data_IF_409190621667
#
_entry.id   IF_409190621667
#
_cell.length_a   1.000
_cell.length_b   1.000
_cell.length_c   1.000
_cell.angle_alpha   90.00
_cell.angle_beta   90.00
_cell.angle_gamma   90.00
#
_symmetry.space_group_name_H-M   'P 1'
#
loop_
_entity.id
_entity.type
_entity.pdbx_description
1 polymer ?
#
# COMPACT_ATOMS: atom_id res chain seq x y z
N UNK A 1 9.80 -16.03 18.69
CA UNK A 1 9.29 -16.59 17.57
C UNK A 1 10.48 -15.92 16.54
N UNK A 2 11.07 -16.79 15.84
CA UNK A 2 11.72 -16.23 14.58
C UNK A 2 10.64 -15.62 13.50
N UNK A 3 10.95 -14.73 13.05
CA UNK A 3 10.73 -13.92 12.28
C UNK A 3 10.79 -14.86 10.54
N UNK A 4 10.02 -14.69 10.46
CA UNK A 4 9.87 -15.80 9.00
C UNK A 4 9.37 -14.78 7.44
N UNK A 5 9.97 -15.03 5.81
CA UNK A 5 9.45 -14.63 5.12
C UNK A 5 7.94 -14.56 5.04
N UNK A 6 7.19 -15.00 5.41
CA UNK A 6 5.71 -14.92 4.94
C UNK A 6 5.23 -14.10 6.52
N UNK A 7 5.84 -13.37 7.56
CA UNK A 7 5.71 -12.80 7.97
C UNK A 7 5.71 -11.27 7.91
N UNK A 8 7.06 -10.81 7.76
CA UNK A 8 7.23 -9.84 6.27
C UNK A 8 6.37 -9.33 5.68
N UNK A 9 6.36 -10.28 4.75
CA UNK A 9 5.04 -10.91 3.39
C UNK A 9 3.96 -9.85 3.59
N UNK A 10 3.13 -10.40 4.88
CA UNK A 10 1.79 -10.49 5.38
C UNK A 10 1.72 -9.28 5.71
N UNK A 11 3.12 -8.89 6.53
CA UNK A 11 2.65 -7.18 7.12
C UNK A 11 2.64 -6.25 6.32
N UNK A 12 3.76 -6.18 4.85
CA UNK A 12 4.10 -5.48 4.13
C UNK A 12 2.45 -5.51 2.99
N UNK A 13 1.77 -7.01 3.38
CA UNK A 13 0.50 -6.75 1.56
C UNK A 13 -0.32 -6.22 2.76
N UNK A 14 -0.24 -6.21 4.02
CA UNK A 14 -1.73 -5.50 4.79
C UNK A 14 -1.30 -4.27 4.37
N UNK A 15 -0.70 -3.93 4.53
CA UNK A 15 -0.18 -2.12 4.55
C UNK A 15 -0.55 -1.87 2.42
N UNK A 16 0.23 -2.52 2.20
CA UNK A 16 0.48 -2.35 0.52
C UNK A 16 -0.39 -3.66 -0.21
N UNK A 17 -1.63 -3.49 -0.12
CA UNK A 17 -2.27 -5.02 -0.65
C UNK A 17 -1.96 -4.63 -2.41
N UNK A 18 -1.44 -6.40 -2.56
CA UNK A 18 -1.05 -6.78 -4.04
C UNK A 18 -1.67 -6.31 -5.00
N UNK A 19 -3.08 -5.98 -4.60
CA UNK A 19 -4.40 -5.80 -5.29
C UNK A 19 -4.29 -4.11 -5.68
N UNK A 20 -3.36 -2.99 -5.15
CA UNK A 20 -3.33 -2.37 -5.41
C UNK A 20 -2.18 -1.65 -6.44
N UNK A 21 -1.31 -2.58 -6.89
CA UNK A 21 -0.56 -2.60 -8.04
C UNK A 21 -1.03 -2.65 -9.37
N UNK A 22 -0.31 -2.22 -10.19
CA UNK A 22 -0.85 -2.14 -11.85
C UNK A 22 -0.22 -3.52 -12.32
N UNK A 23 -2.03 -3.51 -13.18
CA UNK A 23 -1.80 -5.05 -13.96
C UNK A 23 -0.98 -5.60 -14.50
N UNK A 24 0.53 -5.15 -14.94
CA UNK A 24 1.88 -5.02 -15.92
C UNK A 24 2.48 -5.59 -14.55
N UNK A 25 1.99 -5.22 -13.27
CA UNK A 25 3.23 -5.03 -12.30
C UNK A 25 3.89 -6.75 -11.88
N UNK A 26 4.75 -6.92 -11.02
CA UNK A 26 5.37 -8.34 -10.03
C UNK A 26 5.51 -7.75 -8.83
N UNK A 27 4.78 -8.04 -8.01
CA UNK A 27 5.23 -7.56 -6.60
C UNK A 27 4.89 -8.85 -5.59
N UNK A 28 5.42 -8.59 -4.23
CA UNK A 28 5.40 -9.79 -4.09
C UNK A 28 6.78 -10.64 -3.84
N UNK A 29 6.89 -12.27 -3.26
CA UNK A 29 8.07 -12.92 -3.29
C UNK A 29 8.19 -12.90 -4.34
N UNK A 30 9.32 -12.77 -5.31
CA UNK A 30 9.77 -13.12 -6.88
C UNK A 30 11.13 -14.56 -6.52
N UNK A 31 11.56 -14.55 -5.80
CA UNK A 31 12.82 -15.91 -5.48
C UNK A 31 12.63 -15.97 -3.88
N UNK A 32 12.57 -17.64 -3.40
CA UNK A 32 12.80 -17.81 -1.99
C UNK A 32 11.91 -18.60 -1.88
N UNK A 33 11.81 -18.77 -0.47
CA UNK A 33 10.96 -19.69 0.33
C UNK A 33 10.14 -19.23 1.74
N UNK A 34 8.83 -19.18 1.59
CA UNK A 34 7.86 -18.12 2.34
C UNK A 34 8.35 -18.44 4.07
N UNK A 35 8.73 -19.75 4.30
CA UNK A 35 9.07 -20.63 5.39
C UNK A 35 9.93 -20.86 6.04
N UNK A 36 11.22 -19.78 5.30
CA UNK A 36 12.37 -19.42 5.82
C UNK A 36 12.54 -18.41 7.05
N UNK A 37 13.74 -18.28 7.83
CA UNK A 37 13.39 -17.55 8.60
C UNK A 37 14.75 -16.47 8.52
N UNK A 38 14.44 -15.03 8.84
CA UNK A 38 14.53 -13.98 8.61
C UNK A 38 15.04 -13.20 9.73
N UNK A 39 16.60 -12.84 9.95
CA UNK A 39 17.17 -12.53 10.86
C UNK A 39 18.01 -11.10 9.98
N UNK A 40 18.64 -10.82 9.41
CA UNK A 40 18.78 -9.79 8.41
C UNK A 40 18.35 -9.37 6.72
N UNK A 41 17.74 -8.29 6.45
CA UNK A 41 17.30 -8.07 5.29
C UNK A 41 17.74 -6.93 5.09
N UNK A 42 18.43 -6.76 3.63
CA UNK A 42 18.73 -5.62 2.99
C UNK A 42 17.63 -4.76 2.10
N UNK A 43 17.55 -3.29 1.93
CA UNK A 43 16.67 -2.68 1.55
C UNK A 43 17.43 -2.22 0.10
N UNK A 44 16.88 -1.99 -1.13
CA UNK A 44 17.40 -1.89 -1.94
C UNK A 44 15.79 -0.92 -3.21
N UNK A 45 16.61 0.06 -3.48
CA UNK A 45 15.17 0.68 -5.01
C UNK A 45 15.49 -0.94 -5.83
N UNK A 46 16.72 -0.97 -6.95
CA UNK A 46 16.92 -2.09 -7.74
C UNK A 46 18.04 -3.11 -7.22
N UNK A 47 17.39 -4.53 -7.60
CA UNK A 47 17.93 -5.70 -7.56
C UNK A 47 19.55 -5.98 -8.24
N UNK A 48 21.05 -5.13 -8.48
CA UNK A 48 21.73 -5.63 -9.11
C UNK A 48 22.59 -6.74 -8.93
N UNK A 49 23.73 -6.94 -9.55
CA UNK A 49 24.37 -7.97 -9.28
C UNK A 49 25.33 -7.48 -7.85
N UNK A 50 25.71 -6.06 -7.95
CA UNK A 50 26.62 -5.34 -6.74
C UNK A 50 25.65 -5.52 -5.47
N UNK A 51 24.11 -5.55 -5.40
CA UNK A 51 23.31 -5.58 -4.16
C UNK A 51 23.26 -6.95 -3.85
N UNK A 52 23.05 -7.65 -4.83
CA UNK A 52 23.59 -9.25 -4.58
C UNK A 52 24.57 -10.12 -3.69
N UNK A 53 25.92 -8.91 -3.99
CA UNK A 53 27.08 -9.54 -3.62
C UNK A 53 27.29 -9.37 -1.79
N UNK A 54 26.35 -7.64 -2.25
CA UNK A 54 26.29 -6.92 -0.61
C UNK A 54 25.61 -7.78 0.36
N UNK A 55 24.51 -8.14 -0.37
CA UNK A 55 23.46 -9.31 0.40
C UNK A 55 24.37 -10.35 0.94
N UNK A 56 24.83 -10.85 0.32
CA UNK A 56 25.99 -12.20 0.31
C UNK A 56 26.80 -12.18 1.43
N UNK A 57 27.93 -11.22 1.17
CA UNK A 57 28.73 -10.51 2.40
C UNK A 57 28.21 -10.09 3.48
N UNK A 58 26.85 -9.69 3.77
CA UNK A 58 26.47 -9.35 5.16
C UNK A 58 25.67 -10.06 5.89
N UNK A 59 25.70 -11.52 5.17
CA UNK A 59 24.89 -12.35 5.60
C UNK A 59 23.47 -12.51 5.52
N UNK A 60 22.67 -11.37 4.64
CA UNK A 60 21.62 -11.26 4.59
C UNK A 60 20.55 -12.15 4.14
N UNK A 61 19.41 -12.66 4.33
CA UNK A 61 18.72 -13.66 4.86
C UNK A 61 17.50 -12.94 3.61
N UNK A 62 17.41 -11.76 2.96
CA UNK A 62 16.07 -11.34 2.65
C UNK A 62 16.44 -10.05 1.84
N UNK A 63 15.95 -9.80 0.92
CA UNK A 63 16.46 -8.16 -0.04
C UNK A 63 14.56 -8.04 0.39
N UNK A 64 14.40 -6.77 0.23
CA UNK A 64 13.15 -5.74 -0.17
C UNK A 64 13.68 -5.04 -1.19
N UNK A 65 13.10 -4.85 -2.18
CA UNK A 65 13.39 -4.25 -3.54
C UNK A 65 11.89 -3.05 -3.34
N UNK A 66 11.77 -2.10 -3.93
CA UNK A 66 10.81 -1.25 -4.48
C UNK A 66 10.65 -1.82 -5.83
N UNK A 67 11.38 -1.92 -6.87
CA UNK A 67 11.84 -2.40 -8.24
C UNK A 67 11.95 -4.24 -8.08
N UNK A 68 10.73 -4.51 -8.80
CA UNK A 68 10.51 -5.88 -8.97
C UNK A 68 12.02 -6.42 -10.16
N UNK A 69 12.91 -7.76 -9.54
CA UNK A 69 13.69 -8.35 -10.41
C UNK A 69 13.09 -8.63 -11.57
N UNK A 70 12.08 -9.80 -11.35
CA UNK A 70 11.28 -9.74 -12.81
C UNK A 70 10.17 -9.07 -12.91
N UNK A 71 10.20 -8.56 -13.55
CA UNK A 71 9.48 -7.88 -14.40
C UNK A 71 8.59 -8.44 -15.71
N UNK A 72 9.33 -9.09 -16.52
CA UNK A 72 8.84 -10.26 -17.49
C UNK A 72 8.91 -11.43 -17.44
N UNK A 73 7.64 -12.80 -18.14
CA UNK A 73 8.07 -14.04 -17.33
C UNK A 73 9.35 -14.44 -17.93
N UNK A 74 10.23 -14.82 -17.43
CA UNK A 74 11.54 -15.68 -17.57
C UNK A 74 11.29 -17.02 -18.13
N UNK A 75 11.93 -17.07 -19.44
CA UNK A 75 12.04 -18.67 -20.30
C UNK A 75 13.30 -19.44 -19.51
N UNK A 76 14.36 -19.05 -19.24
CA UNK A 76 15.67 -19.56 -19.23
C UNK A 76 16.06 -18.96 -18.08
N UNK A 77 16.78 -19.86 -16.92
CA UNK A 77 18.21 -19.17 -16.10
C UNK A 77 19.52 -20.22 -16.08
N UNK A 78 20.23 -18.96 -16.98
CA UNK A 78 21.11 -19.17 -17.07
C UNK A 78 22.60 -18.20 -16.93
N UNK A 79 23.66 -18.31 -16.63
CA UNK A 79 24.68 -17.26 -15.93
C UNK A 79 24.77 -15.93 -17.17
N UNK A 80 24.06 -16.45 -18.95
CA UNK A 80 24.56 -16.01 -20.00
C UNK A 80 24.25 -14.48 -19.56
N UNK A 81 23.22 -14.11 -19.31
CA UNK A 81 23.05 -12.65 -18.85
C UNK A 81 22.73 -12.53 -18.09
N UNK A 82 23.02 -10.94 -17.67
CA UNK A 82 22.80 -9.76 -16.14
C UNK A 82 21.39 -10.83 -15.30
N UNK A 83 20.28 -11.01 -15.83
CA UNK A 83 19.20 -11.23 -14.69
C UNK A 83 19.48 -12.60 -14.80
N UNK A 84 19.61 -13.61 -15.39
CA UNK A 84 19.60 -14.86 -15.09
C UNK A 84 21.03 -14.84 -14.00
N UNK A 85 22.41 -14.36 -13.70
CA UNK A 85 23.32 -14.56 -13.30
C UNK A 85 22.98 -13.97 -12.10
N UNK A 86 22.16 -12.76 -12.04
CA UNK A 86 21.89 -11.99 -10.29
C UNK A 86 20.65 -13.59 -9.78
N UNK A 87 19.70 -14.19 -10.69
CA UNK A 87 18.77 -14.75 -9.99
C UNK A 87 19.51 -16.42 -9.71
N UNK A 88 20.15 -16.48 -10.68
CA UNK A 88 21.40 -17.82 -10.33
C UNK A 88 22.16 -17.67 -8.57
N UNK A 89 22.73 -16.67 -8.56
CA UNK A 89 23.44 -16.31 -7.52
C UNK A 89 22.42 -16.15 -6.68
N UNK A 90 21.15 -15.90 -6.55
CA UNK A 90 20.57 -15.26 -5.31
C UNK A 90 19.87 -16.83 -4.57
N UNK A 91 19.53 -18.11 -5.87
CA UNK A 91 18.90 -19.36 -5.00
C UNK A 91 20.13 -19.65 -4.41
N UNK A 92 21.54 -19.60 -5.32
CA UNK A 92 22.53 -20.10 -4.50
C UNK A 92 22.84 -20.13 -3.03
N UNK A 93 22.32 -19.09 -3.02
CA UNK A 93 22.85 -18.26 -1.77
C UNK A 93 21.86 -18.30 -0.79
N UNK A 94 20.30 -19.22 -1.25
CA UNK A 94 19.40 -19.15 -0.19
C UNK A 94 18.41 -17.83 0.06
N UNK A 95 18.89 -16.87 -0.46
CA UNK A 95 18.46 -15.87 -0.64
C UNK A 95 16.81 -15.69 -1.01
N UNK A 96 16.28 -14.49 -0.23
CA UNK A 96 14.64 -14.40 -0.22
C UNK A 96 15.04 -13.23 -0.94
N UNK A 97 14.06 -12.83 -2.09
CA UNK A 97 13.87 -11.68 -2.97
C UNK A 97 12.05 -11.05 -3.08
N UNK A 98 12.03 -9.87 -2.40
CA UNK A 98 10.67 -9.32 -2.01
C UNK A 98 10.28 -8.04 -2.97
N UNK A 99 9.46 -7.84 -3.79
CA UNK A 99 9.03 -6.45 -4.21
C UNK A 99 7.98 -5.77 -3.48
N UNK A 100 8.14 -4.64 -3.72
CA UNK A 100 6.95 -3.55 -2.67
C UNK A 100 7.43 -2.13 -4.33
N UNK A 101 6.45 -2.15 -5.08
CA UNK A 101 6.34 -1.53 -6.05
C UNK A 101 5.41 -0.73 -6.31
N UNK A 102 4.17 -0.99 -7.38
CA UNK A 102 3.42 0.07 -7.66
C UNK A 102 2.04 -0.12 -6.64
N UNK A 103 1.89 -0.93 -5.63
CA UNK A 103 1.57 -1.08 -4.61
C UNK A 103 1.21 0.02 -3.68
N UNK A 104 3.05 0.07 -3.10
CA UNK A 104 3.12 1.22 -2.71
C UNK A 104 3.46 2.38 -2.83
N UNK A 105 3.48 2.80 -4.12
CA UNK A 105 2.65 3.91 -5.17
C UNK A 105 1.72 4.67 -4.94
N UNK A 106 1.25 3.96 -5.25
CA UNK A 106 -0.92 3.87 -5.15
C UNK A 106 -1.18 3.70 -3.44
N UNK A 107 -0.43 2.97 -2.61
CA UNK A 107 -1.55 2.37 -1.61
C UNK A 107 -1.30 4.43 -0.29
N UNK A 108 -1.96 3.73 0.35
CA UNK A 108 -1.99 5.20 1.24
C UNK A 108 -0.51 4.76 2.14
N UNK A 109 -0.07 6.20 2.85
CA UNK A 109 1.31 5.75 3.50
C UNK A 109 2.17 5.31 2.81
N UNK A 110 2.20 5.19 1.59
CA UNK A 110 2.96 4.72 0.82
C UNK A 110 3.74 5.62 0.53
N UNK A 111 4.87 5.28 -0.96
CA UNK A 111 5.99 6.32 -1.70
C UNK A 111 5.80 7.65 -1.61
N UNK A 112 4.29 7.76 -2.89
CA UNK A 112 4.18 9.59 -2.43
C UNK A 112 3.54 10.09 -1.52
N UNK A 113 3.14 9.51 -0.73
CA UNK A 113 2.56 10.12 0.99
C UNK A 113 4.29 10.30 1.76
N UNK A 114 5.17 9.42 1.39
CA UNK A 114 5.99 9.66 2.28
C UNK A 114 6.92 10.73 1.93
N UNK A 115 7.14 10.75 0.40
CA UNK A 115 7.63 12.28 -0.60
C UNK A 115 7.13 13.42 0.05
N UNK A 116 5.46 13.71 -0.12
CA UNK A 116 4.67 14.58 0.48
C UNK A 116 4.90 14.94 1.53
N UNK A 117 4.73 14.16 2.77
CA UNK A 117 5.56 14.65 3.91
C UNK A 117 6.80 15.11 4.30
N UNK A 118 7.67 14.01 3.19
CA UNK A 118 8.98 14.83 3.21
C UNK A 118 9.42 16.60 2.59
N UNK A 119 8.27 17.03 1.96
CA UNK A 119 8.07 18.49 1.12
C UNK A 119 7.54 18.94 1.84
N UNK A 120 7.20 18.57 3.22
CA UNK A 120 6.07 19.77 4.35
C UNK A 120 4.91 20.15 3.40
N UNK A 121 4.36 19.60 2.59
CA UNK A 121 3.12 19.13 2.49
C UNK A 121 1.69 19.38 3.36
N UNK A 122 0.94 19.85 3.35
CA UNK A 122 -0.70 19.93 3.71
C UNK A 122 -1.53 19.78 2.94
N UNK A 123 -2.59 19.21 3.64
CA UNK A 123 -4.08 18.94 2.74
C UNK A 123 -3.51 17.95 2.15
N UNK A 124 -2.68 16.76 1.83
CA UNK A 124 -2.45 15.97 1.32
C UNK A 124 -3.50 14.48 0.53
N UNK A 125 -4.15 14.81 -0.72
CA UNK A 125 -4.74 13.88 -1.33
C UNK A 125 -4.52 13.21 -2.37
N UNK A 126 -5.02 12.35 -3.27
CA UNK A 126 -4.64 11.29 -4.34
C UNK A 126 -4.78 12.31 -5.22
N UNK A 127 -3.74 12.57 -5.90
CA UNK A 127 -3.41 13.08 -7.62
C UNK A 127 -4.66 12.07 -8.65
N UNK A 128 -4.08 10.81 -8.66
CA UNK A 128 -4.92 10.59 -10.12
C UNK A 128 -5.54 8.80 -9.09
N UNK A 129 -6.63 9.01 -8.92
CA UNK A 129 -7.48 7.92 -8.56
C UNK A 129 -7.60 6.44 -9.58
N UNK A 130 -7.44 5.52 -8.91
CA UNK A 130 -7.02 4.61 -10.07
C UNK A 130 -7.83 3.07 -9.19
N UNK A 131 -8.21 2.99 -7.97
CA UNK A 131 -9.18 1.98 -7.48
C UNK A 131 -10.03 2.85 -6.24
N UNK A 132 -11.40 2.43 -6.20
CA UNK A 132 -12.16 2.79 -5.42
C UNK A 132 -12.91 1.44 -4.87
N UNK A 133 -12.32 0.89 -3.65
CA UNK A 133 -12.46 0.20 -2.88
C UNK A 133 -14.26 0.23 -1.72
N UNK A 134 -14.89 -0.27 -2.45
CA UNK A 134 -16.69 -0.10 -2.22
C UNK A 134 -16.49 -1.07 -0.44
N UNK A 135 -17.22 -0.25 -0.15
CA UNK A 135 -17.96 0.12 1.94
C UNK A 135 -19.44 -0.89 1.53
N UNK A 136 -19.48 -1.57 2.85
CA UNK A 136 -20.82 -2.43 3.04
C UNK A 136 -20.49 -1.76 4.98
N UNK A 137 -22.27 -1.86 4.83
CA UNK A 137 -22.55 -1.95 6.55
C UNK A 137 -23.13 -3.75 6.55
N UNK A 138 -22.15 -4.29 7.68
CA UNK A 138 -22.37 -5.50 7.78
C UNK A 138 -23.60 -4.70 9.45
N UNK A 139 -24.80 -5.74 9.28
CA UNK A 139 -25.55 -5.61 10.17
C UNK A 139 -26.22 -7.17 10.71
N UNK A 140 -25.93 -7.67 11.84
CA UNK A 140 -26.40 -8.97 12.93
C UNK A 140 -27.03 -8.65 13.56
N UNK A 141 -28.02 -9.74 14.26
CA UNK A 141 -28.32 -9.64 15.07
C UNK A 141 -28.69 -11.45 16.18
N UNK A 142 -28.11 -10.81 17.15
CA UNK A 142 -27.29 -11.70 18.02
C UNK A 142 -27.99 -12.44 19.43
N UNK A 143 -28.14 -13.09 19.89
CA UNK A 143 -28.36 -13.48 21.62
C UNK A 143 -27.65 -12.67 22.02
N UNK A 144 -28.00 -12.04 23.75
CA UNK A 144 -26.79 -11.54 24.21
C UNK A 144 -25.93 -11.82 24.71
N UNK A 145 -25.83 -13.41 25.33
CA UNK A 145 -24.76 -13.85 25.18
C UNK A 145 -23.93 -14.55 25.05
N UNK A 146 -24.32 -14.52 23.27
CA UNK A 146 -23.41 -14.92 22.18
C UNK A 146 -22.61 -13.58 21.95
N UNK A 147 -22.91 -12.05 22.04
CA UNK A 147 -23.25 -11.11 21.13
C UNK A 147 -21.23 -10.91 21.72
N UNK A 148 -20.80 -10.89 22.02
CA UNK A 148 -19.24 -11.03 22.16
C UNK A 148 -18.64 -11.44 21.27
N UNK A 149 -18.62 -12.65 21.54
CA UNK A 149 -17.96 -13.91 20.62
C UNK A 149 -18.59 -13.40 18.98
N UNK A 150 -19.35 -12.95 18.67
CA UNK A 150 -19.96 -12.76 17.50
C UNK A 150 -19.22 -11.69 16.82
N UNK A 151 -19.24 -10.60 17.93
CA UNK A 151 -18.23 -9.19 17.42
C UNK A 151 -16.73 -9.57 17.32
N UNK A 152 -16.23 -10.04 18.16
CA UNK A 152 -15.11 -10.48 17.73
C UNK A 152 -14.59 -11.30 16.73
N UNK A 153 -15.46 -12.50 16.68
CA UNK A 153 -14.97 -13.06 15.31
C UNK A 153 -15.10 -12.40 13.61
N UNK A 154 -15.90 -11.16 13.89
CA UNK A 154 -16.53 -10.13 12.65
C UNK A 154 -15.16 -9.14 12.54
N UNK A 155 -14.94 -8.74 13.77
CA UNK A 155 -13.70 -7.81 13.93
C UNK A 155 -12.37 -8.09 13.62
N UNK A 156 -12.03 -9.27 14.34
CA UNK A 156 -10.96 -9.96 13.65
C UNK A 156 -10.74 -10.33 12.44
N UNK A 157 -11.29 -10.51 11.53
CA UNK A 157 -11.37 -10.52 9.95
C UNK A 157 -11.28 -9.36 8.96
N UNK A 158 -11.04 -8.02 10.02
CA UNK A 158 -10.56 -6.92 9.48
C UNK A 158 -12.15 -6.05 9.28
N UNK A 159 -13.53 -6.38 9.70
CA UNK A 159 -14.14 -5.41 9.90
C UNK A 159 -14.05 -4.44 11.07
N UNK A 160 -14.63 -3.28 10.97
CA UNK A 160 -14.55 -2.11 11.50
C UNK A 160 -12.75 -1.36 11.68
N UNK A 161 -12.31 -1.47 10.55
CA UNK A 161 -11.14 -1.10 10.39
C UNK A 161 -11.12 0.73 9.71
N UNK A 162 -11.12 1.34 10.31
CA UNK A 162 -11.29 2.80 10.15
C UNK A 162 -10.27 4.10 10.46
N UNK A 163 -9.30 4.16 9.53
CA UNK A 163 -8.28 5.03 9.15
C UNK A 163 -7.84 4.13 10.39
N UNK A 164 -7.02 4.67 11.61
CA UNK A 164 -5.93 4.30 12.53
C UNK A 164 -6.78 3.50 13.99
N UNK A 165 -8.56 3.34 13.33
CA UNK A 165 -9.11 2.66 14.77
C UNK A 165 -9.48 0.94 14.25
N UNK A 166 -9.31 0.21 14.80
CA UNK A 166 -9.98 -1.33 14.19
C UNK A 166 -10.61 -1.72 15.53
N UNK A 167 -11.89 -2.46 15.41
CA UNK A 167 -12.54 -3.32 15.90
C UNK A 167 -14.00 -2.51 16.14
N UNK A 168 -13.98 -1.48 15.25
CA UNK A 168 -15.33 -0.71 15.22
C UNK A 168 -16.75 -1.53 14.94
N UNK A 169 -17.33 -1.07 15.73
CA UNK A 169 -18.81 -1.86 16.07
C UNK A 169 -19.69 -0.77 16.75
N UNK A 170 -21.11 -0.79 16.48
CA UNK A 170 -21.97 -0.01 17.06
C UNK A 170 -23.13 -1.39 17.65
N UNK A 171 -23.62 -1.10 18.82
CA UNK A 171 -24.52 -1.97 18.95
C UNK A 171 -25.98 -1.38 19.67
N UNK A 172 -26.85 -2.02 19.61
CA UNK A 172 -28.24 -1.80 20.21
C UNK A 172 -28.63 -2.78 20.85
N UNK A 173 -29.33 -2.97 21.96
CA UNK A 173 -30.63 -3.80 22.49
C UNK A 173 -31.60 -4.12 22.03
N UNK A 174 -32.13 -5.05 21.00
CA UNK A 174 -33.34 -5.03 20.80
C UNK A 174 -34.16 -6.34 21.43
N UNK A 175 -35.54 -6.22 20.66
CA UNK A 175 -36.06 -7.99 20.98
C UNK A 175 -36.35 -8.02 19.04
N UNK A 176 -35.85 -9.35 19.31
CA UNK A 176 -36.04 -10.08 18.05
C UNK A 176 -37.74 -10.90 17.94
N UNK A 177 -37.98 -11.02 16.95
CA UNK A 177 -39.59 -11.71 16.52
C UNK A 177 -39.26 -12.72 15.47
N UNK A 178 -39.87 -14.18 15.95
CA UNK A 178 -39.84 -15.49 14.83
C UNK A 178 -40.82 -16.01 15.33
N UNK A 179 -41.08 -17.01 14.44
CA UNK A 179 -42.51 -18.47 14.26
C UNK A 179 -41.42 -19.41 14.02
N UNK A 180 -40.72 -20.47 14.62
CA UNK A 180 -40.16 -21.61 13.98
C UNK A 180 -41.19 -22.45 13.30
N UNK A 181 -41.39 -22.23 12.38
CA UNK A 181 -42.26 -23.36 11.53
C UNK A 181 -41.34 -24.87 11.58
N UNK A 182 -42.36 -26.13 10.62
CA UNK A 182 -42.10 -27.40 10.84
C UNK A 182 -41.00 -27.52 9.84
N UNK A 183 -39.92 -28.27 10.26
CA UNK A 183 -38.72 -28.37 9.61
C UNK A 183 -37.62 -27.28 10.31
N UNK A 184 -38.18 -26.90 10.98
CA UNK A 184 -36.97 -25.89 11.88
C UNK A 184 -36.11 -26.81 12.99
N UNK A 185 -34.76 -26.51 13.50
CA UNK A 185 -34.02 -27.07 14.80
C UNK A 185 -33.94 -25.82 15.53
N UNK A 186 -34.62 -24.73 16.17
CA UNK A 186 -34.34 -23.84 16.83
C UNK A 186 -33.38 -23.94 17.54
N UNK A 187 -32.51 -22.56 17.92
CA UNK A 187 -32.09 -22.85 19.18
C UNK A 187 -32.44 -22.24 20.44
N UNK A 188 -33.56 -21.81 19.72
CA UNK A 188 -34.02 -21.07 21.06
C UNK A 188 -35.81 -21.34 20.61
N UNK A 189 -36.56 -21.54 21.61
CA UNK A 189 -37.84 -21.30 21.09
C UNK A 189 -38.93 -22.16 20.81
N UNK A 190 -39.85 -22.16 20.05
CA UNK A 190 -41.24 -23.85 20.29
C UNK A 190 -41.87 -23.71 18.58
N UNK A 191 -41.89 -24.76 18.30
CA UNK A 191 -42.58 -24.53 16.69
C UNK A 191 -44.32 -24.37 16.85
N UNK A 192 -44.59 -23.54 15.66
CA UNK A 192 -45.47 -22.85 15.37
C UNK A 192 -45.84 -21.88 16.82
N UNK A 193 -45.07 -21.25 17.50
CA UNK A 193 -45.47 -20.20 18.67
C UNK A 193 -44.35 -19.03 18.03
N UNK A 194 -45.13 -17.41 18.19
CA UNK A 194 -44.08 -16.33 18.32
C UNK A 194 -43.45 -16.57 18.95
N UNK A 195 -42.53 -16.65 19.21
CA UNK A 195 -41.02 -16.01 20.07
C UNK A 195 -40.41 -14.75 19.69
N UNK A 196 -40.05 -14.38 21.15
CA UNK A 196 -39.52 -12.94 21.47
C UNK A 196 -38.33 -13.01 22.17
N UNK A 197 -36.91 -12.99 21.46
CA UNK A 197 -35.91 -12.80 22.24
C UNK A 197 -35.14 -11.68 22.28
N UNK A 198 -34.39 -11.37 23.68
CA UNK A 198 -33.52 -10.35 23.64
C UNK A 198 -32.19 -10.70 23.03
N UNK A 199 -32.26 -9.56 21.72
CA UNK A 199 -30.86 -9.47 21.17
C UNK A 199 -30.09 -8.44 20.94
N UNK A 200 -28.60 -8.24 20.61
CA UNK A 200 -27.79 -7.10 20.43
C UNK A 200 -27.72 -7.11 18.56
N UNK A 201 -28.10 -5.68 17.95
CA UNK A 201 -28.71 -5.66 16.81
C UNK A 201 -26.59 -4.93 16.87
N UNK A 202 -25.69 -6.02 16.06
CA UNK A 202 -24.48 -5.50 15.94
C UNK A 202 -24.03 -5.13 14.81
N UNK A 203 -23.95 -4.28 14.28
CA UNK A 203 -23.14 -3.15 13.14
C UNK A 203 -21.69 -2.84 12.90
N UNK A 204 -21.10 -3.04 11.74
CA UNK A 204 -19.71 -2.41 11.70
C UNK A 204 -19.56 -2.55 9.94
N UNK A 205 -18.57 -1.25 9.62
CA UNK A 205 -18.29 -1.67 8.66
C UNK A 205 -17.18 -2.57 8.00
N UNK A 206 -17.39 -3.23 6.20
CA UNK A 206 -16.43 -4.07 5.78
C UNK A 206 -16.12 -3.34 4.42
N UNK A 207 -14.96 -3.83 4.28
CA UNK A 207 -14.58 -3.45 2.74
C UNK A 207 -14.69 -4.96 2.04
N UNK A 208 -15.56 -4.50 0.67
CA UNK A 208 -15.92 -5.53 -0.45
C UNK A 208 -15.25 -6.40 -0.28
N UNK A 209 -13.55 -6.82 -0.36
CA UNK A 209 -12.92 -7.46 -0.49
C UNK A 209 -12.84 -8.43 0.58
N UNK A 210 -13.10 -7.95 1.66
CA UNK A 210 -13.24 -8.27 3.45
C UNK A 210 -14.52 -9.34 3.93
N UNK A 211 -15.41 -8.90 3.11
CA UNK A 211 -16.89 -9.49 3.05
C UNK A 211 -17.18 -10.48 3.38
N UNK A 212 -16.69 -11.65 2.38
CA UNK A 212 -17.14 -12.79 2.36
C UNK A 212 -16.68 -13.49 3.59
N UNK A 213 -14.89 -13.22 3.67
CA UNK A 213 -14.82 -14.29 5.12
C UNK A 213 -15.31 -13.62 6.31
N UNK A 214 -15.81 -12.07 6.58
CA UNK A 214 -16.10 -11.93 7.64
C UNK A 214 -17.41 -12.40 8.25
N UNK A 215 -18.44 -12.38 6.52
CA UNK A 215 -19.51 -13.47 6.86
C UNK A 215 -19.55 -14.43 7.25
N UNK A 216 -18.52 -15.48 6.66
CA UNK A 216 -17.68 -16.87 7.19
C UNK A 216 -17.78 -16.76 8.17
N UNK A 217 -16.80 -15.98 9.09
CA UNK A 217 -16.38 -16.18 10.52
C UNK A 217 -17.58 -16.08 11.64
N UNK A 218 -18.96 -15.13 10.97
CA UNK A 218 -19.99 -14.36 11.72
C UNK A 218 -20.72 -15.72 12.24
N UNK A 219 -20.84 -16.59 10.73
CA UNK A 219 -21.95 -18.07 10.64
C UNK A 219 -21.18 -18.82 11.61
N UNK A 220 -19.80 -18.83 11.28
CA UNK A 220 -19.53 -20.12 12.47
C UNK A 220 -19.72 -20.07 13.77
N UNK A 221 -19.75 -18.87 13.84
CA UNK A 221 -19.68 -18.65 15.70
C UNK A 221 -21.10 -18.75 15.90
N UNK A 222 -22.45 -18.07 15.18
CA UNK A 222 -23.35 -18.21 15.69
C UNK A 222 -24.26 -18.71 16.11
N UNK A 223 -25.20 -18.56 17.07
CA UNK A 223 -25.55 -20.00 18.01
C UNK A 223 -26.60 -20.27 16.79
N UNK A 224 -27.56 -19.71 16.13
CA UNK A 224 -28.86 -19.72 15.29
C UNK A 224 -28.14 -20.56 14.08
N UNK A 225 -28.93 -21.49 13.59
CA UNK A 225 -28.54 -22.43 12.14
C UNK A 225 -29.15 -21.74 11.27
N UNK A 226 -30.00 -20.57 11.22
CA UNK A 226 -30.31 -19.66 10.08
C UNK A 226 -29.75 -18.58 11.04
N UNK A 227 -28.95 -17.80 10.41
CA UNK A 227 -28.70 -16.38 10.94
C UNK A 227 -29.14 -15.24 10.06
N UNK A 228 -29.68 -14.18 10.57
CA UNK A 228 -30.51 -13.20 9.90
C UNK A 228 -29.08 -12.18 10.07
N UNK A 229 -28.59 -11.75 9.30
CA UNK A 229 -28.01 -10.39 8.57
C UNK A 229 -28.64 -9.48 7.40
N UNK A 230 -28.12 -8.73 7.21
CA UNK A 230 -28.05 -7.56 6.06
C UNK A 230 -26.86 -6.71 5.94
N UNK A 231 -26.57 -6.87 4.67
CA UNK A 231 -26.05 -6.00 3.66
C UNK A 231 -25.99 -4.74 3.26
N UNK A 232 -25.72 -3.83 3.82
CA UNK A 232 -26.20 -2.24 2.73
C UNK A 232 -24.84 -1.89 2.62
N UNK A 233 -24.75 -1.49 1.05
CA UNK A 233 -23.71 -0.77 0.16
C UNK A 233 -24.15 0.37 0.45
N UNK A 234 -22.87 1.06 0.73
CA UNK A 234 -22.65 2.74 0.94
C UNK A 234 -22.11 3.30 0.05
N UNK A 235 -22.51 4.97 0.43
CA UNK A 235 -21.81 5.16 -0.72
C UNK A 235 -20.20 5.79 -0.77
N UNK A 236 -19.88 5.63 0.47
CA UNK A 236 -18.73 6.63 1.33
C UNK A 236 -17.66 5.00 0.51
N UNK A 237 -16.40 5.29 -0.14
CA UNK A 237 -15.44 4.34 -0.07
C UNK A 237 -14.14 4.70 0.10
N UNK A 238 -13.11 4.04 -0.05
CA UNK A 238 -11.73 4.51 0.04
C UNK A 238 -11.31 4.30 -0.80
N UNK A 239 -10.47 5.94 -1.42
CA UNK A 239 -10.08 5.97 -2.83
C UNK A 239 -8.72 5.56 -2.60
N UNK A 240 -7.93 5.18 -3.92
CA UNK A 240 -6.28 4.68 -3.47
C UNK A 240 -5.65 5.46 -4.93
N UNK A 241 -5.00 5.76 -5.30
CA UNK A 241 -4.36 5.56 -6.73
C UNK A 241 -2.96 6.57 -6.58
N UNK A 242 -2.22 7.03 -7.91
CA UNK A 242 -1.20 6.85 -7.94
C UNK A 242 -1.10 8.73 -7.55
N UNK A 243 0.15 8.99 -7.04
CA UNK A 243 0.59 10.45 -7.12
C UNK A 243 0.18 10.79 -5.69
N UNK A 244 0.41 11.99 -5.05
CA UNK A 244 -0.24 13.21 -4.35
C UNK A 244 -0.42 14.56 -4.43
N UNK A 245 -1.36 15.19 -4.22
CA UNK A 245 -1.65 16.36 -4.74
C UNK A 245 -1.07 17.32 -3.30
N UNK A 246 -1.04 18.48 -3.01
CA UNK A 246 -0.97 19.07 -1.49
C UNK A 246 -0.35 20.45 -1.73
N UNK A 247 -0.55 21.35 -0.89
CA UNK A 247 0.01 22.71 -0.82
C UNK A 247 0.86 23.32 0.48
N UNK A 248 2.47 23.97 0.22
CA UNK A 248 2.75 24.79 1.17
C UNK A 248 1.56 25.69 2.04
N UNK A 249 2.00 26.02 3.15
CA UNK A 249 1.46 26.45 4.12
C UNK A 249 1.97 28.02 3.50
N UNK A 250 2.84 28.42 3.15
CA UNK A 250 2.79 29.60 2.63
C UNK A 250 3.82 29.28 1.07
N UNK A 251 3.77 30.77 0.23
CA UNK A 251 4.26 30.31 -0.84
C UNK A 251 5.74 30.05 -1.04
N UNK A 252 6.41 29.37 -1.97
CA UNK A 252 7.75 29.48 -2.18
C UNK A 252 8.11 29.57 -3.79
N UNK A 253 9.06 30.19 -4.11
CA UNK A 253 9.57 29.98 -5.34
C UNK A 253 10.12 29.36 -5.98
N UNK A 254 10.01 28.69 -7.25
CA UNK A 254 10.32 27.36 -8.17
C UNK A 254 12.09 26.71 -7.63
N UNK A 255 12.61 28.02 -7.84
CA UNK A 255 13.89 27.74 -7.28
C UNK A 255 14.49 27.79 -5.63
N UNK A 256 13.28 27.93 -4.46
CA UNK A 256 13.68 27.52 -3.38
C UNK A 256 13.00 26.27 -3.08
N UNK A 257 12.43 25.73 -3.44
CA UNK A 257 12.10 24.49 -4.09
C UNK A 257 12.75 23.76 -4.30
N UNK A 258 13.54 23.90 -5.60
CA UNK A 258 14.42 22.89 -5.90
C UNK A 258 15.97 23.22 -5.36
N UNK A 259 16.55 23.88 -4.25
CA UNK A 259 17.57 23.70 -3.42
C UNK A 259 16.68 23.02 -2.40
N UNK A 260 15.76 23.13 -1.91
CA UNK A 260 14.78 22.14 -0.64
C UNK A 260 15.11 20.94 -0.90
N UNK A 261 14.53 20.79 -2.43
CA UNK A 261 14.23 19.53 -2.58
C UNK A 261 15.62 18.65 -2.60
N UNK A 262 17.06 19.07 -3.37
CA UNK A 262 18.59 18.63 -3.58
C UNK A 262 19.02 18.19 -2.27
N UNK A 263 18.44 19.24 -0.93
CA UNK A 263 19.20 19.61 0.28
C UNK A 263 18.48 18.40 1.05
N UNK A 264 16.81 17.99 0.41
CA UNK A 264 16.22 16.70 1.70
C UNK A 264 16.44 15.25 1.14
N UNK A 265 16.55 15.46 -0.35
CA UNK A 265 16.43 14.26 -1.28
C UNK A 265 17.84 14.02 -1.63
N UNK A 266 18.86 14.42 -1.02
CA UNK A 266 20.41 14.49 -1.31
C UNK A 266 20.04 14.27 -2.77
N UNK A 267 20.21 14.86 -3.77
CA UNK A 267 20.58 15.07 -4.66
C UNK A 267 20.86 16.11 -5.85
N UNK A 268 21.52 15.94 -6.54
CA UNK A 268 22.56 17.00 -7.54
C UNK A 268 21.76 18.14 -8.41
N UNK A 269 21.06 17.12 -9.27
CA UNK A 269 20.44 18.02 -10.14
C UNK A 269 18.84 17.78 -10.59
N UNK A 270 18.21 18.85 -11.04
CA UNK A 270 17.16 19.05 -11.19
C UNK A 270 17.07 19.71 -12.33
N UNK A 271 15.97 18.69 -13.38
CA UNK A 271 15.40 19.67 -14.55
C UNK A 271 14.07 20.30 -14.64
N UNK A 272 14.24 21.04 -14.92
CA UNK A 272 13.21 22.37 -14.75
C UNK A 272 12.80 22.21 -16.11
N UNK A 273 11.00 22.69 -16.12
CA UNK A 273 10.01 22.84 -17.24
C UNK A 273 9.67 24.39 -16.41
N UNK A 274 9.59 25.39 -16.72
CA UNK A 274 9.26 26.51 -16.72
C UNK A 274 10.09 27.80 -16.25
N UNK A 275 9.15 28.61 -15.45
CA UNK A 275 10.05 29.88 -14.81
C UNK A 275 10.14 29.14 -13.75
N UNK A 276 11.65 29.61 -13.25
CA UNK A 276 12.71 29.27 -11.65
C UNK A 276 12.07 31.05 -10.75
N UNK A 277 11.68 31.89 -11.42
CA UNK A 277 11.04 32.46 -10.24
C UNK A 277 9.74 32.83 -9.82
N UNK A 278 8.97 31.62 -10.56
CA UNK A 278 7.13 31.53 -10.26
C UNK A 278 7.55 31.30 -8.91
N UNK A 279 6.34 32.00 -8.41
CA UNK A 279 5.28 31.46 -7.03
C UNK A 279 4.68 30.38 -7.40
N UNK A 280 4.84 29.45 -6.50
CA UNK A 280 3.81 28.02 -6.52
C UNK A 280 3.40 27.96 -4.61
N UNK A 281 2.24 27.24 -4.94
CA UNK A 281 1.56 27.04 -3.75
C UNK A 281 1.25 25.36 -3.76
N UNK A 282 0.37 25.13 -5.06
CA UNK A 282 0.04 23.45 -4.79
C UNK A 282 0.84 22.98 -6.00
N UNK A 283 1.04 21.55 -5.21
CA UNK A 283 1.68 20.77 -5.82
C UNK A 283 1.02 18.92 -5.96
N UNK A 284 1.87 18.51 -7.24
CA UNK A 284 1.69 17.49 -7.42
C UNK A 284 3.02 16.56 -7.26
N UNK A 285 2.59 15.36 -6.65
CA UNK A 285 4.13 14.48 -6.79
C UNK A 285 3.84 13.04 -7.39
N UNK A 286 4.67 12.76 -8.33
CA UNK A 286 4.82 11.03 -8.61
C UNK A 286 6.01 10.64 -8.69
N UNK A 287 6.67 9.89 -7.68
CA UNK A 287 7.83 9.53 -7.63
C UNK A 287 7.57 8.34 -8.82
N UNK A 288 9.09 7.89 -9.53
CA UNK A 288 9.39 7.37 -10.59
C UNK A 288 9.14 8.05 -12.22
N UNK A 289 9.08 7.55 -12.75
CA UNK A 289 8.25 7.66 -14.04
C UNK A 289 6.73 8.28 -14.68
N UNK A 290 6.37 9.22 -13.60
CA UNK A 290 5.12 10.48 -13.47
C UNK A 290 4.52 11.13 -14.82
N UNK A 291 5.20 11.02 -15.92
CA UNK A 291 5.14 11.99 -16.99
C UNK A 291 3.87 12.01 -17.17
N UNK A 292 3.30 10.74 -17.39
CA UNK A 292 1.66 10.46 -17.78
C UNK A 292 0.46 11.31 -16.77
N UNK A 293 0.95 12.12 -15.67
CA UNK A 293 0.03 12.29 -14.78
C UNK A 293 0.29 13.78 -14.48
N UNK A 294 1.11 14.45 -15.93
CA UNK A 294 0.93 16.00 -16.41
C UNK A 294 -0.71 16.96 -16.60
N UNK A 295 -1.13 15.57 -17.03
CA UNK A 295 -2.65 15.80 -17.27
C UNK A 295 -3.52 16.63 -16.25
N UNK A 296 -3.53 15.31 -15.32
CA UNK A 296 -3.64 15.10 -13.91
C UNK A 296 -3.90 16.37 -13.00
N UNK A 297 -2.20 16.72 -13.11
CA UNK A 297 -1.95 17.88 -12.32
C UNK A 297 -2.69 18.89 -12.92
N UNK A 298 -2.71 19.23 -14.44
CA UNK A 298 -2.81 20.17 -15.11
C UNK A 298 -4.51 19.86 -14.37
N UNK A 299 -5.31 19.64 -14.65
CA UNK A 299 -6.69 19.64 -14.08
C UNK A 299 -7.20 19.40 -12.96
N UNK A 300 -5.97 19.22 -12.00
CA UNK A 300 -5.91 19.95 -10.56
C UNK A 300 -5.52 21.04 -9.98
N UNK A 301 -4.93 21.86 -11.33
CA UNK A 301 -4.28 23.13 -11.18
C UNK A 301 -3.78 23.01 -10.53
N UNK A 302 -2.34 22.44 -10.66
CA UNK A 302 -1.47 21.88 -9.64
C UNK A 302 -0.56 23.79 -10.43
N UNK A 303 0.67 24.30 -9.39
CA UNK A 303 1.56 24.87 -10.18
C UNK A 303 2.53 24.31 -10.52
N UNK A 304 2.92 23.13 -9.75
CA UNK A 304 4.04 22.54 -9.84
C UNK A 304 3.60 20.93 -10.20
N UNK A 305 4.29 20.07 -11.01
CA UNK A 305 4.92 17.93 -11.22
C UNK A 305 6.07 18.38 -10.66
N UNK A 306 6.24 17.38 -9.11
CA UNK A 306 7.19 16.84 -8.88
C UNK A 306 7.59 15.20 -9.02
N UNK A 307 8.34 15.05 -10.30
CA UNK A 307 8.77 13.53 -10.98
C UNK A 307 10.27 12.98 -11.17
N UNK A 308 10.01 12.25 -11.57
CA UNK A 308 11.13 11.40 -12.49
C UNK A 308 11.13 11.09 -13.86
N UNK A 309 12.31 10.65 -14.86
CA UNK A 309 11.86 10.42 -16.40
C UNK A 309 11.20 11.50 -17.28
N UNK A 310 11.06 12.51 -17.38
CA UNK A 310 10.34 13.16 -18.25
C UNK A 310 10.87 13.09 -19.84
N UNK A 311 10.30 12.67 -20.46
CA UNK A 311 11.06 13.11 -21.76
C UNK A 311 10.90 14.25 -22.35
N UNK A 312 10.88 14.39 -23.34
CA UNK A 312 11.01 16.10 -24.23
C UNK A 312 9.68 16.17 -24.82
N UNK A 313 9.04 15.57 -25.28
CA UNK A 313 7.67 15.88 -25.78
C UNK A 313 6.31 16.44 -24.65
N UNK A 314 6.63 15.54 -23.48
CA UNK A 314 5.81 15.60 -22.21
C UNK A 314 6.14 16.99 -21.25
N UNK A 315 7.30 17.15 -21.46
CA UNK A 315 7.95 18.58 -20.98
C UNK A 315 7.63 19.46 -22.23
N UNK A 316 7.49 19.48 -23.61
CA UNK A 316 7.25 20.56 -24.15
C UNK A 316 5.37 21.28 -23.82
N UNK A 317 4.75 19.87 -23.74
CA UNK A 317 2.96 19.83 -23.16
C UNK A 317 3.30 20.46 -22.15
N UNK A 318 3.75 19.97 -20.57
CA UNK A 318 3.69 20.69 -19.26
C UNK A 318 3.87 22.19 -19.87
N UNK A 319 5.22 22.52 -20.86
CA UNK A 319 5.07 24.39 -20.81
C UNK A 319 4.30 24.96 -21.37
N UNK A 320 3.82 24.30 -22.51
CA UNK A 320 2.43 24.64 -23.51
C UNK A 320 1.35 25.11 -22.42
N UNK A 321 1.00 24.34 -21.71
CA UNK A 321 -0.24 24.04 -20.42
C UNK A 321 -0.27 25.12 -19.44
N UNK A 322 1.29 25.62 -19.22
CA UNK A 322 1.69 26.42 -17.97
C UNK A 322 2.02 26.19 -16.62
N UNK A 323 2.11 24.12 -17.13
CA UNK A 323 2.70 23.70 -15.52
C UNK A 323 3.95 23.42 -15.39
N UNK A 324 4.67 23.94 -14.24
CA UNK A 324 5.94 23.67 -13.88
C UNK A 324 6.38 22.11 -13.66
N UNK A 325 7.51 21.80 -14.12
CA UNK A 325 7.66 20.06 -14.13
C UNK A 325 9.21 20.28 -13.52
N UNK A 326 8.91 19.22 -11.91
CA UNK A 326 10.51 19.21 -11.48
C UNK A 326 10.63 17.53 -11.64
N UNK A 327 11.68 17.51 -12.74
CA UNK A 327 12.34 16.16 -12.90
C UNK A 327 13.62 16.13 -12.04
N UNK A 328 13.45 15.19 -11.01
CA UNK A 328 14.79 14.92 -9.46
C UNK A 328 14.49 13.89 -10.06
N UNK A 329 15.01 12.77 -11.06
CA UNK A 329 15.61 11.94 -11.80
C UNK A 329 14.79 11.17 -10.95
N UNK A 330 14.64 9.46 -11.56
CA UNK A 330 13.36 8.53 -10.86
C UNK A 330 14.47 7.78 -9.77
N UNK A 331 15.84 7.65 -9.52
CA UNK A 331 16.11 7.08 -8.35
C UNK A 331 16.03 8.35 -7.24
N UNK A 332 16.31 9.48 -7.53
CA UNK A 332 16.36 10.25 -6.86
C UNK A 332 14.84 10.94 -6.25
N UNK A 333 13.92 10.31 -6.89
CA UNK A 333 12.29 10.24 -6.32
C UNK A 333 11.66 9.10 -5.30
N UNK A 334 12.63 7.70 -5.56
CA UNK A 334 12.15 6.47 -5.24
C UNK A 334 12.93 6.12 -4.22
N UNK A 335 14.31 6.05 -3.84
CA UNK A 335 15.17 5.56 -3.03
C UNK A 335 15.43 6.33 -2.13
N UNK A 336 14.52 7.41 -1.66
CA UNK A 336 14.38 7.80 -0.36
C UNK A 336 13.08 7.29 0.61
N UNK A 337 12.33 6.64 -0.14
CA UNK A 337 11.09 5.75 0.52
C UNK A 337 11.37 4.42 0.64
N UNK A 338 12.89 3.71 0.32
CA UNK A 338 12.93 2.56 0.59
C UNK A 338 14.02 2.72 1.85
N UNK A 339 14.53 3.74 2.44
CA UNK A 339 14.37 3.55 3.85
C UNK A 339 13.09 3.84 4.76
N UNK A 340 12.11 4.30 4.35
CA UNK A 340 10.65 4.08 5.02
C UNK A 340 9.84 2.88 5.10
N UNK A 341 10.18 2.05 3.66
CA UNK A 341 9.91 0.24 3.80
C UNK A 341 11.27 -0.18 5.05
N UNK A 342 12.56 0.24 5.14
CA UNK A 342 13.10 -0.06 6.54
C UNK A 342 12.80 0.02 7.30
N UNK A 343 11.68 1.15 7.68
CA UNK A 343 11.55 1.94 9.35
C UNK A 343 10.11 0.57 9.36
N UNK A 344 9.47 0.78 8.50
CA UNK A 344 8.19 -0.33 8.77
C UNK A 344 8.67 -1.56 9.46
N UNK A 345 9.71 -2.25 8.58
CA UNK A 345 10.00 -3.59 8.86
C UNK A 345 10.17 -3.48 9.94
N UNK A 346 11.49 -2.52 10.59
CA UNK A 346 12.00 -2.56 11.76
C UNK A 346 11.38 -2.16 13.15
N UNK A 347 10.32 -1.46 12.76
CA UNK A 347 9.32 -1.14 13.77
C UNK A 347 8.82 -1.88 14.29
N UNK A 348 8.26 -3.24 13.30
CA UNK A 348 7.53 -3.86 13.51
C UNK A 348 8.08 -5.70 13.90
N UNK A 349 9.20 -5.64 13.72
CA UNK A 349 9.84 -6.85 13.43
C UNK A 349 11.58 -7.04 14.18
N UNK A 350 11.85 -8.03 14.85
CA UNK A 350 13.17 -7.85 15.63
C UNK A 350 14.13 -8.73 14.58
N UNK A 351 13.94 -7.98 13.48
CA UNK A 351 15.73 -8.29 12.45
C UNK A 351 16.31 -6.94 12.30
N UNK A 352 17.63 -7.82 11.80
CA UNK A 352 18.50 -6.77 11.88
C UNK A 352 18.48 -6.06 9.86
N UNK A 353 17.86 -4.25 9.96
CA UNK A 353 17.76 -3.84 8.74
C UNK A 353 19.07 -3.10 8.17
N UNK A 354 18.98 -3.55 6.87
CA UNK A 354 20.52 -2.53 6.34
C UNK A 354 19.78 -2.10 5.17
N UNK A 355 20.17 -0.62 4.57
CA UNK A 355 20.11 -0.08 3.28
C UNK A 355 21.28 -0.25 2.54
N UNK A 356 20.95 -0.60 1.13
CA UNK A 356 22.01 -0.96 0.30
C UNK A 356 23.01 0.20 0.09
N UNK A 357 24.12 -0.04 0.54
CA UNK A 357 25.67 1.15 -0.29
C UNK A 357 25.71 0.75 -1.34
N UNK A 358 25.32 -0.24 -2.11
CA UNK A 358 25.61 -0.36 -3.72
C UNK A 358 24.87 -0.02 -4.62
N UNK A 359 23.47 -0.07 -4.17
CA UNK A 359 22.75 0.79 -5.23
C UNK A 359 22.74 1.90 -5.56
N UNK A 360 23.27 2.51 -6.82
CA UNK A 360 23.58 3.74 -7.21
C UNK A 360 22.36 3.94 -8.52
N UNK A 361 22.37 5.57 -8.91
CA UNK A 361 21.67 6.04 -9.96
C UNK A 361 22.88 5.75 -10.57
N UNK A 362 22.09 5.23 -11.79
CA UNK A 362 22.80 4.72 -13.03
C UNK A 362 23.42 5.89 -14.31
N UNK A 363 22.64 6.80 -13.64
CA UNK A 363 23.08 8.52 -14.49
C UNK A 363 23.89 8.81 -13.77
N UNK A 364 25.11 9.36 -14.03
CA UNK A 364 25.95 10.34 -13.43
C UNK A 364 25.74 11.50 -14.50
N UNK A 365 25.55 13.36 -13.36
CA UNK A 365 25.11 14.51 -13.93
C UNK A 365 27.09 14.56 -14.15
N UNK A 366 27.33 15.45 -15.53
CA UNK A 366 28.76 16.04 -15.77
C UNK A 366 28.54 17.72 -16.09
#
# INVERSE_FOLDING_TARGET
MVTKVKDIMDYLHKKFPTKLAEDYDNVGLLIGDKDKDVRKILFTLDVTNSVIDEAISLGCDMIISHHPLIFTPIKKITTDDYLGRIIYKAIKNDLNIFAVHTNFDNGRDGLNDYISKKLNLEDICILSPTKEIRLYKLVCYVPKNYAQAVREAILNEGAGHIGNYSHCSFNINGQGTFMPLEGSNPFIGHKNKLEFVDEVRIETIVKEEDLSKVVSAMLKVHPYEEVAYDIYSLKNSIIEGTGRIGQFKKEYTVKDLIEFIKTNFNITNVRVVGEVDRKIKKVAVVGGSGSSFIKDAIKNKCDVLITGDLKHHEALFAKEEGLIVLDIGHFGSEFIAVSYLMELVKHKFDVECVLTETNKNPFKTV
#
